data_IF_789348400070
#
_entry.id   IF_789348400070
#
_cell.length_a   1.000
_cell.length_b   1.000
_cell.length_c   1.000
_cell.angle_alpha   90.00
_cell.angle_beta   90.00
_cell.angle_gamma   90.00
#
_symmetry.space_group_name_H-M   'P 1'
#
loop_
_entity.id
_entity.type
_entity.pdbx_description
1 polymer ?
#
# COMPACT_ATOMS: atom_id res chain seq x y z
N UNK A 1 -21.06 -76.82 -35.08
CA UNK A 1 -20.89 -76.83 -33.68
C UNK A 1 -20.16 -75.96 -33.47
N UNK A 2 -21.09 -75.08 -32.69
CA UNK A 2 -20.94 -73.12 -33.15
C UNK A 2 -19.43 -72.99 -31.63
N UNK A 3 -18.45 -72.38 -32.37
CA UNK A 3 -17.48 -72.19 -31.47
C UNK A 3 -17.63 -71.58 -30.14
N UNK A 4 -18.65 -70.62 -29.71
CA UNK A 4 -19.36 -69.72 -28.47
C UNK A 4 -19.36 -71.05 -27.19
N UNK A 5 -20.16 -72.19 -27.97
CA UNK A 5 -20.60 -73.29 -26.73
C UNK A 5 -18.70 -74.30 -26.43
N UNK A 6 -18.06 -74.15 -27.33
CA UNK A 6 -16.65 -74.40 -26.71
C UNK A 6 -16.15 -74.06 -26.03
N UNK A 7 -16.37 -72.73 -26.16
CA UNK A 7 -15.24 -71.79 -25.11
C UNK A 7 -16.06 -71.45 -23.95
N UNK A 8 -17.49 -71.31 -23.41
CA UNK A 8 -17.87 -71.87 -22.68
C UNK A 8 -17.72 -73.01 -21.72
N UNK A 9 -17.50 -74.11 -22.72
CA UNK A 9 -16.93 -75.53 -21.85
C UNK A 9 -15.45 -75.70 -21.47
N UNK A 10 -14.62 -74.84 -22.40
CA UNK A 10 -13.25 -74.47 -21.77
C UNK A 10 -13.49 -73.20 -20.74
N UNK A 11 -13.70 -72.50 -20.71
CA UNK A 11 -13.86 -71.66 -19.58
C UNK A 11 -14.67 -72.11 -17.93
N UNK A 12 -15.72 -73.22 -18.55
CA UNK A 12 -16.15 -74.10 -17.18
C UNK A 12 -14.79 -74.85 -16.43
N UNK A 13 -14.18 -75.68 -17.32
CA UNK A 13 -13.39 -76.34 -16.65
C UNK A 13 -12.24 -75.71 -16.11
N UNK A 14 -11.71 -74.93 -16.40
CA UNK A 14 -10.76 -73.64 -16.01
C UNK A 14 -11.06 -73.23 -14.65
N UNK A 15 -12.61 -72.83 -14.29
CA UNK A 15 -12.58 -72.38 -13.40
C UNK A 15 -12.65 -73.78 -12.00
N UNK A 16 -12.59 -75.12 -12.69
CA UNK A 16 -12.13 -75.87 -11.84
C UNK A 16 -10.57 -76.65 -11.17
N UNK A 17 -10.24 -75.78 -11.98
CA UNK A 17 -8.41 -75.59 -12.02
C UNK A 17 -8.13 -74.76 -10.46
N UNK A 18 -8.16 -75.46 -9.30
CA UNK A 18 -7.05 -74.33 -8.49
C UNK A 18 -6.00 -74.04 -8.96
N UNK A 19 -5.78 -72.82 -9.01
CA UNK A 19 -4.96 -72.00 -9.43
C UNK A 19 -3.02 -72.20 -8.32
N UNK A 20 -1.80 -72.85 -9.30
CA UNK A 20 -0.97 -73.45 -8.49
C UNK A 20 -0.51 -71.79 -7.43
N UNK A 21 0.01 -72.93 -5.80
CA UNK A 21 0.25 -71.51 -4.77
C UNK A 21 0.75 -71.06 -5.11
N UNK A 22 2.03 -71.14 -5.58
CA UNK A 22 3.18 -70.61 -6.18
C UNK A 22 2.74 -69.01 -7.16
N UNK A 23 1.76 -69.19 -7.95
CA UNK A 23 0.93 -68.21 -8.64
C UNK A 23 0.35 -66.95 -7.69
N UNK A 24 -0.29 -67.72 -6.97
CA UNK A 24 -0.99 -66.94 -5.93
C UNK A 24 -0.12 -65.73 -5.17
N UNK A 25 0.89 -66.78 -4.41
CA UNK A 25 1.77 -65.71 -3.59
C UNK A 25 2.66 -64.77 -4.69
N UNK A 26 2.82 -64.84 -5.95
CA UNK A 26 3.14 -64.11 -6.61
C UNK A 26 2.58 -63.10 -7.31
N UNK A 27 1.42 -63.50 -7.47
CA UNK A 27 0.28 -62.33 -7.64
C UNK A 27 -0.27 -61.37 -6.14
N UNK A 28 0.13 -61.53 -5.11
CA UNK A 28 -0.47 -61.59 -4.04
C UNK A 28 1.36 -60.58 -3.50
N UNK A 29 2.36 -60.90 -3.62
CA UNK A 29 3.31 -59.81 -3.79
C UNK A 29 3.74 -58.87 -4.45
N UNK A 30 3.49 -59.15 -5.93
CA UNK A 30 3.11 -57.83 -6.45
C UNK A 30 2.41 -57.03 -6.69
N UNK A 31 0.96 -57.54 -6.15
CA UNK A 31 -0.11 -56.54 -5.99
C UNK A 31 0.27 -55.56 -4.32
N UNK A 32 1.13 -56.89 -3.44
CA UNK A 32 0.89 -55.60 -1.87
C UNK A 32 1.92 -54.83 -2.80
N UNK A 33 3.30 -54.80 -3.53
CA UNK A 33 4.27 -54.05 -3.78
C UNK A 33 3.84 -53.07 -4.82
N UNK A 34 2.55 -53.40 -5.64
CA UNK A 34 2.22 -52.41 -6.02
C UNK A 34 1.37 -51.21 -5.52
N UNK A 35 0.49 -51.48 -4.40
CA UNK A 35 -0.71 -51.30 -4.06
C UNK A 35 0.43 -50.44 -2.26
N UNK A 36 1.40 -51.22 -2.30
CA UNK A 36 2.28 -50.45 -1.00
C UNK A 36 2.99 -49.01 -1.31
N UNK A 37 3.58 -48.92 -2.61
CA UNK A 37 4.67 -48.27 -3.14
C UNK A 37 3.55 -47.12 -3.84
N UNK A 38 2.75 -47.23 -3.74
CA UNK A 38 2.21 -44.78 -3.13
C UNK A 38 3.46 -44.65 -1.90
N UNK A 39 4.43 -44.78 -2.24
CA UNK A 39 4.78 -43.55 -1.72
C UNK A 39 4.41 -42.53 -2.09
N UNK A 40 3.09 -41.65 -1.38
CA UNK A 40 2.85 -40.14 -1.59
C UNK A 40 3.90 -39.47 -1.14
N UNK A 41 4.57 -39.10 -1.52
CA UNK A 41 6.10 -38.48 -1.37
C UNK A 41 5.24 -37.58 -0.42
N UNK A 42 5.39 -37.76 0.85
CA UNK A 42 5.20 -36.34 2.21
C UNK A 42 5.89 -35.67 2.39
N UNK A 43 5.86 -34.75 1.07
CA UNK A 43 7.26 -33.55 1.43
C UNK A 43 7.06 -33.45 2.92
N UNK A 44 8.27 -33.65 3.61
CA UNK A 44 8.00 -33.46 5.34
C UNK A 44 7.15 -31.82 5.44
N UNK A 45 6.40 -31.65 6.44
CA UNK A 45 6.08 -30.10 6.61
C UNK A 45 7.04 -29.40 6.82
N UNK A 46 8.06 -29.93 7.47
CA UNK A 46 9.53 -28.73 7.55
C UNK A 46 9.95 -28.27 6.43
N UNK A 47 9.92 -28.88 5.22
CA UNK A 47 10.19 -28.28 4.08
C UNK A 47 9.31 -27.50 3.11
N UNK A 48 8.07 -27.90 3.48
CA UNK A 48 7.03 -27.26 3.01
C UNK A 48 6.87 -25.13 3.83
N UNK A 49 7.41 -25.30 5.04
CA UNK A 49 7.60 -24.43 5.72
C UNK A 49 8.93 -23.46 5.99
N UNK A 50 9.72 -24.15 5.35
CA UNK A 50 11.34 -23.83 4.95
C UNK A 50 10.88 -23.13 3.52
N UNK A 51 10.12 -23.59 2.59
CA UNK A 51 9.94 -23.05 1.22
C UNK A 51 8.95 -21.59 1.45
N UNK A 52 7.70 -21.37 2.36
CA UNK A 52 7.12 -19.85 2.62
C UNK A 52 8.03 -19.27 3.37
N UNK A 53 8.85 -19.84 4.49
CA UNK A 53 10.03 -18.63 5.10
C UNK A 53 10.59 -18.16 3.77
N UNK A 54 11.58 -19.21 3.15
CA UNK A 54 12.46 -18.51 2.14
C UNK A 54 11.81 -17.55 1.03
N UNK A 55 10.48 -18.17 0.61
CA UNK A 55 9.45 -17.09 -0.19
C UNK A 55 9.26 -15.65 0.48
N UNK A 56 8.77 -15.83 1.65
CA UNK A 56 8.67 -14.73 2.44
C UNK A 56 9.76 -13.91 2.59
N UNK A 57 11.41 -14.15 2.97
CA UNK A 57 12.08 -13.81 3.05
C UNK A 57 12.46 -12.79 1.34
N UNK A 58 12.89 -13.40 0.54
CA UNK A 58 12.47 -13.18 -0.83
C UNK A 58 11.47 -11.96 -0.81
N UNK A 59 10.72 -12.20 -0.55
CA UNK A 59 9.53 -10.87 -1.00
C UNK A 59 9.33 -10.22 -0.22
N UNK A 60 10.17 -9.83 0.79
CA UNK A 60 10.31 -9.23 1.46
C UNK A 60 11.74 -8.15 1.16
N UNK A 61 12.47 -8.73 1.06
CA UNK A 61 14.18 -8.29 0.54
C UNK A 61 13.76 -7.80 -0.75
N UNK A 62 12.88 -8.33 -1.80
CA UNK A 62 12.63 -7.71 -2.97
C UNK A 62 11.76 -6.98 -3.62
N UNK A 63 11.11 -5.96 -2.32
CA UNK A 63 10.32 -4.96 -2.02
C UNK A 63 9.13 -5.00 -2.89
N UNK A 64 8.52 -6.48 -2.28
CA UNK A 64 7.70 -7.07 -2.87
C UNK A 64 6.22 -6.69 -1.83
N UNK A 65 7.00 -6.12 -0.74
CA UNK A 65 5.86 -5.72 0.51
C UNK A 65 5.60 -3.99 -0.15
N UNK A 66 6.74 -3.93 0.13
CA UNK A 66 6.65 -2.15 -0.40
C UNK A 66 6.02 -1.62 -1.88
N UNK A 67 6.00 -2.39 -2.85
CA UNK A 67 5.06 -2.23 -3.67
C UNK A 67 3.56 -2.23 -3.56
N UNK A 68 3.44 -3.44 -2.98
CA UNK A 68 2.42 -3.73 -2.69
C UNK A 68 1.40 -2.79 -1.14
N UNK A 69 2.11 -2.85 -0.43
CA UNK A 69 1.64 -1.13 0.38
C UNK A 69 1.55 -0.44 -0.53
N UNK A 70 1.96 0.60 -1.07
CA UNK A 70 1.56 1.94 -1.87
C UNK A 70 0.13 2.05 -2.18
N UNK A 71 0.04 1.19 -2.37
CA UNK A 71 -1.44 1.08 -3.21
C UNK A 71 -2.85 0.52 -1.88
N UNK A 72 -2.14 0.37 -0.79
CA UNK A 72 -3.33 0.12 0.34
C UNK A 72 -3.87 1.19 1.27
N UNK A 73 -5.00 0.83 0.83
CA UNK A 73 -6.03 2.48 1.83
C UNK A 73 -5.94 2.02 3.51
N UNK A 74 -6.73 3.69 4.20
CA UNK A 74 -6.91 2.70 5.79
C UNK A 74 -7.97 1.94 5.73
N UNK A 75 -7.60 0.63 6.60
CA UNK A 75 -8.57 -0.49 6.46
C UNK A 75 -7.91 -2.01 6.11
N UNK A 76 -6.94 -1.40 4.82
CA UNK A 76 -5.96 -2.82 4.23
C UNK A 76 -5.24 -3.57 5.41
N UNK A 77 -5.04 -4.34 4.82
CA UNK A 77 -4.31 -5.06 5.81
C UNK A 77 -2.58 -4.88 5.39
N UNK A 78 -2.40 -4.31 4.42
CA UNK A 78 -1.08 -3.64 4.34
C UNK A 78 -0.69 -2.07 4.63
N UNK A 79 -1.83 -1.49 5.19
CA UNK A 79 -1.91 0.02 5.63
C UNK A 79 -0.59 0.12 6.34
N UNK A 80 -0.68 -0.64 7.71
CA UNK A 80 0.42 -0.46 8.87
C UNK A 80 1.78 -0.43 8.19
N UNK A 81 2.06 -1.32 7.14
CA UNK A 81 3.10 -1.62 6.55
C UNK A 81 3.66 -0.02 5.67
N UNK A 82 2.60 0.58 5.06
CA UNK A 82 2.65 1.97 4.41
C UNK A 82 3.21 2.81 4.97
N UNK A 83 2.29 3.03 6.39
CA UNK A 83 2.69 4.14 7.39
C UNK A 83 3.80 3.61 7.90
N UNK A 84 4.61 2.65 7.75
CA UNK A 84 6.00 2.46 8.73
C UNK A 84 6.81 2.73 7.79
N UNK A 85 6.75 2.69 6.48
CA UNK A 85 7.63 2.63 5.11
C UNK A 85 7.93 4.17 5.02
N UNK A 86 6.70 5.06 4.87
CA UNK A 86 6.95 6.43 5.08
C UNK A 86 7.50 7.41 6.37
N UNK A 87 7.06 6.76 7.24
CA UNK A 87 7.70 7.16 8.48
C UNK A 87 9.82 6.60 8.52
N UNK A 88 9.83 5.63 7.93
CA UNK A 88 11.38 5.41 7.33
C UNK A 88 11.65 6.54 6.85
N UNK A 89 11.14 6.71 5.60
CA UNK A 89 11.59 7.73 4.68
C UNK A 89 11.36 8.73 5.13
N UNK A 90 10.42 9.48 6.08
CA UNK A 90 10.64 10.78 6.95
C UNK A 90 12.18 11.23 7.68
N UNK A 91 12.38 9.78 8.51
CA UNK A 91 13.52 9.87 8.98
C UNK A 91 14.96 9.60 8.40
N UNK A 92 15.02 9.02 7.00
CA UNK A 92 16.29 9.26 6.47
C UNK A 92 16.48 10.58 5.10
N UNK A 93 15.43 11.30 5.31
CA UNK A 93 15.19 12.47 4.51
C UNK A 93 15.72 13.61 5.00
N UNK A 94 16.33 14.55 4.91
CA UNK A 94 16.55 15.93 6.23
C UNK A 94 15.65 17.02 6.05
N UNK A 95 14.75 16.45 5.17
CA UNK A 95 13.64 17.70 4.99
C UNK A 95 12.36 17.18 4.73
N UNK A 96 11.72 16.93 5.94
CA UNK A 96 11.23 16.23 6.94
C UNK A 96 9.73 17.20 6.53
N UNK A 97 9.31 18.27 6.39
CA UNK A 97 8.34 19.39 6.72
C UNK A 97 7.63 19.28 4.73
N UNK A 98 8.45 18.93 3.63
CA UNK A 98 7.74 19.19 2.92
C UNK A 98 7.43 17.90 2.37
N UNK A 99 8.28 16.48 2.94
CA UNK A 99 7.22 15.68 2.51
C UNK A 99 6.13 15.37 3.45
N UNK A 100 5.49 16.01 4.51
CA UNK A 100 4.83 15.34 5.19
C UNK A 100 3.50 16.02 4.33
N UNK A 101 3.36 17.11 3.71
CA UNK A 101 2.84 18.28 3.31
C UNK A 101 2.56 17.12 1.89
N UNK A 102 3.71 16.61 1.46
CA UNK A 102 3.18 15.55 0.02
C UNK A 102 2.08 14.76 0.64
N UNK A 103 2.91 14.09 1.99
CA UNK A 103 1.49 12.81 2.38
C UNK A 103 0.07 13.68 2.58
N UNK A 104 0.16 15.02 2.75
CA UNK A 104 -1.58 15.11 3.38
C UNK A 104 -2.33 14.99 1.93
N UNK A 105 -1.62 15.49 0.87
CA UNK A 105 -1.89 14.92 -0.72
C UNK A 105 -2.83 13.82 -0.67
N UNK A 106 -1.30 12.64 -0.33
CA UNK A 106 -1.70 11.39 -0.10
C UNK A 106 -3.05 11.07 0.17
N UNK A 107 -3.42 11.75 1.56
CA UNK A 107 -4.55 11.46 2.42
C UNK A 107 -5.55 11.50 1.81
N UNK A 108 -5.60 12.55 1.30
CA UNK A 108 -7.01 13.34 0.22
C UNK A 108 -7.41 12.27 -0.72
N UNK A 109 -6.32 11.55 -1.81
CA UNK A 109 -6.67 10.70 -2.54
C UNK A 109 -7.31 9.55 -1.84
N UNK A 110 -6.62 9.07 -0.96
CA UNK A 110 -7.15 7.71 -0.08
C UNK A 110 -8.50 8.13 0.21
N UNK A 111 -8.61 9.11 1.15
CA UNK A 111 -10.41 9.61 1.02
C UNK A 111 -11.19 9.85 -0.52
N UNK A 112 -10.60 10.50 -1.40
CA UNK A 112 -11.10 10.29 -2.73
C UNK A 112 -11.18 8.99 -3.48
N UNK A 113 -10.49 8.18 -2.94
CA UNK A 113 -10.63 6.27 -3.58
C UNK A 113 -12.01 5.50 -2.76
N UNK A 114 -11.97 5.76 -1.27
CA UNK A 114 -12.60 4.98 -0.67
C UNK A 114 -13.94 5.77 -0.91
N UNK A 115 -14.34 6.98 -0.78
CA UNK A 115 -15.30 7.29 -1.51
C UNK A 115 -15.97 6.93 -2.62
N UNK A 116 -14.93 6.72 -3.69
CA UNK A 116 -15.69 5.85 -5.02
C UNK A 116 -16.08 4.54 -4.88
N UNK A 117 -15.15 3.71 -3.63
CA UNK A 117 -15.41 2.83 -3.52
C UNK A 117 -16.87 2.55 -2.73
N UNK A 118 -17.04 3.69 -2.44
CA UNK A 118 -18.58 3.18 -1.33
C UNK A 118 -18.05 3.02 -0.03
N UNK A 119 -16.44 2.86 0.64
CA UNK A 119 -15.85 2.00 1.71
C UNK A 119 -16.03 2.45 2.76
N UNK A 120 -16.68 2.26 3.80
CA UNK A 120 -16.73 2.13 5.29
C UNK A 120 -15.71 2.87 5.78
N UNK A 121 -14.16 2.44 5.77
CA UNK A 121 -13.23 2.98 5.94
C UNK A 121 -12.62 4.65 6.02
N UNK A 122 -13.72 5.01 4.62
CA UNK A 122 -13.91 6.62 4.51
C UNK A 122 -13.19 7.34 5.77
N UNK A 123 -13.96 7.29 6.62
CA UNK A 123 -14.15 7.50 8.74
C UNK A 123 -12.64 7.20 9.03
N UNK A 124 -11.97 6.17 8.70
CA UNK A 124 -10.85 6.33 9.01
C UNK A 124 -9.79 7.13 7.89
N UNK A 125 -9.85 7.20 6.92
CA UNK A 125 -9.36 8.18 6.22
C UNK A 125 -9.27 9.54 6.79
N UNK A 126 -10.74 9.69 6.73
CA UNK A 126 -10.75 11.18 7.22
C UNK A 126 -9.67 11.33 8.61
N UNK A 127 -9.49 10.57 9.37
CA UNK A 127 -9.09 10.86 11.31
C UNK A 127 -7.39 10.63 10.42
N UNK A 128 -6.45 10.03 9.38
CA UNK A 128 -6.04 9.48 9.21
C UNK A 128 -4.91 10.94 8.35
N UNK A 129 -6.09 11.68 7.20
CA UNK A 129 -5.70 12.89 7.04
C UNK A 129 -5.75 14.28 8.02
N UNK A 130 -6.63 13.99 8.73
CA UNK A 130 -6.30 15.06 10.14
C UNK A 130 -5.15 14.95 10.64
N UNK A 131 -4.90 13.01 11.17
CA UNK A 131 -3.35 13.38 11.89
C UNK A 131 -1.83 13.57 10.91
N UNK A 132 -2.01 13.46 9.62
CA UNK A 132 -0.93 14.13 8.35
C UNK A 132 -1.64 15.74 8.86
N UNK A 133 -1.97 16.47 8.74
CA UNK A 133 -2.14 17.88 8.44
C UNK A 133 -1.65 18.20 9.95
N UNK A 134 -1.67 17.72 11.07
CA UNK A 134 -1.71 18.02 11.99
C UNK A 134 0.14 18.01 12.56
N UNK A 135 0.55 16.58 11.79
CA UNK A 135 2.19 16.59 11.65
C UNK A 135 2.92 17.34 10.33
N UNK A 136 1.88 17.73 9.59
CA UNK A 136 2.65 19.02 8.82
C UNK A 136 2.29 20.27 8.94
N UNK A 137 1.40 20.76 10.01
CA UNK A 137 1.72 21.88 10.50
C UNK A 137 2.81 21.80 11.77
N UNK A 138 2.96 21.03 12.22
CA UNK A 138 4.24 20.81 13.78
C UNK A 138 5.47 20.72 12.53
N UNK A 139 5.91 20.01 12.09
CA UNK A 139 7.22 19.93 11.00
C UNK A 139 7.25 21.15 10.60
N UNK A 140 6.54 21.68 9.68
CA UNK A 140 6.84 23.16 9.16
C UNK A 140 6.90 24.18 9.90
N UNK A 141 6.27 23.95 11.28
CA UNK A 141 6.44 25.81 12.18
C UNK A 141 8.47 25.79 13.13
N UNK A 142 8.87 24.35 12.74
CA UNK A 142 10.13 24.13 13.54
C UNK A 142 11.42 24.28 12.43
N UNK A 143 10.62 24.42 11.08
CA UNK A 143 11.87 24.31 10.07
C UNK A 143 12.45 25.80 9.63
N UNK A 144 13.58 25.73 9.14
CA UNK A 144 14.50 27.25 9.13
C UNK A 144 13.82 28.08 8.10
N UNK A 145 12.68 27.50 6.89
CA UNK A 145 12.04 27.95 5.83
C UNK A 145 10.59 27.56 6.26
N UNK A 146 10.35 28.33 7.11
CA UNK A 146 8.64 27.63 7.99
C UNK A 146 8.13 28.52 7.48
N UNK A 147 8.56 29.94 7.19
CA UNK A 147 7.31 31.11 5.90
C UNK A 147 6.79 30.37 4.43
N UNK A 148 7.94 29.86 4.13
CA UNK A 148 7.55 29.26 3.01
C UNK A 148 6.52 28.08 2.98
N UNK A 149 7.09 27.13 3.33
CA UNK A 149 6.36 25.81 3.91
C UNK A 149 5.09 25.90 4.71
N UNK A 150 4.71 27.07 5.59
CA UNK A 150 3.27 27.33 5.79
C UNK A 150 2.68 27.78 5.20
N UNK A 151 2.64 28.73 4.18
CA UNK A 151 2.26 29.28 2.94
C UNK A 151 1.83 28.40 2.03
N UNK A 152 3.04 27.34 1.57
CA UNK A 152 2.54 26.37 0.60
C UNK A 152 1.60 25.20 1.59
N UNK A 153 1.77 25.18 2.50
CA UNK A 153 0.90 24.63 3.44
C UNK A 153 -0.81 24.81 3.31
N UNK A 154 -0.92 26.04 3.38
CA UNK A 154 -2.13 26.89 3.92
C UNK A 154 -2.37 26.54 2.30
N UNK A 155 -1.96 27.40 1.19
CA UNK A 155 -2.30 26.88 -0.03
C UNK A 155 -3.23 25.88 -0.45
N UNK A 156 -2.31 24.49 0.11
CA UNK A 156 -2.64 23.29 -0.25
C UNK A 156 -3.47 22.74 0.08
N UNK A 157 -4.24 23.00 1.69
CA UNK A 157 -5.64 22.91 2.89
C UNK A 157 -6.61 24.04 2.14
N UNK A 158 -6.40 25.11 1.71
CA UNK A 158 -7.27 25.96 0.90
C UNK A 158 -8.05 25.29 -0.29
N UNK A 159 -6.74 24.64 -1.05
CA UNK A 159 -7.48 23.70 -2.04
C UNK A 159 -8.16 22.34 -1.98
N UNK A 160 -7.82 21.87 -0.74
CA UNK A 160 -8.22 20.12 -0.17
C UNK A 160 -9.82 20.67 0.80
N UNK A 161 -9.78 21.67 1.11
CA UNK A 161 -11.29 21.93 1.52
C UNK A 161 -11.88 22.19 0.38
N UNK A 162 -12.00 22.93 -0.30
CA UNK A 162 -12.73 23.10 -1.91
C UNK A 162 -13.12 21.67 -2.19
N UNK A 163 -11.94 20.64 -2.53
CA UNK A 163 -12.66 19.65 -3.08
C UNK A 163 -13.50 18.76 -1.90
N UNK A 164 -12.86 18.61 -1.17
CA UNK A 164 -13.94 18.11 -0.28
C UNK A 164 -15.05 18.59 0.12
N UNK A 165 -15.23 19.67 0.19
CA UNK A 165 -16.44 20.73 0.10
C UNK A 165 -17.81 19.98 -1.30
N UNK A 166 -16.86 20.14 -2.62
CA UNK A 166 -17.27 19.70 -3.27
C UNK A 166 -17.75 18.15 -3.38
N UNK A 167 -16.83 17.63 -3.11
CA UNK A 167 -16.96 15.92 -3.36
C UNK A 167 -18.47 15.45 -2.12
N UNK A 168 -18.11 16.14 -0.66
CA UNK A 168 -19.18 15.97 0.33
C UNK A 168 -21.10 16.74 -0.20
N UNK A 169 -21.07 17.19 -1.29
CA UNK A 169 -21.92 17.70 -1.52
C UNK A 169 -23.37 16.39 -2.31
N UNK A 170 -22.41 15.97 -3.32
CA UNK A 170 -22.68 14.84 -3.89
C UNK A 170 -22.72 13.19 -3.69
N UNK A 171 -22.41 12.75 -2.23
CA UNK A 171 -21.97 12.25 -1.74
C UNK A 171 -23.08 11.44 -0.60
N UNK A 172 -23.47 10.20 -0.36
CA UNK A 172 -24.14 9.27 0.42
C UNK A 172 -23.74 9.90 2.08
N UNK A 173 -24.81 9.69 2.63
CA UNK A 173 -24.76 10.32 4.53
C UNK A 173 -23.57 9.78 5.10
N UNK A 174 -23.26 8.52 4.79
CA UNK A 174 -22.17 7.90 5.40
C UNK A 174 -20.94 8.32 5.07
N UNK A 175 -20.16 8.62 3.72
CA UNK A 175 -19.29 9.27 3.04
C UNK A 175 -19.49 10.75 3.44
N UNK A 176 -20.69 11.82 3.47
CA UNK A 176 -20.84 12.52 3.68
C UNK A 176 -20.10 13.73 4.77
N UNK A 177 -20.71 12.38 6.08
CA UNK A 177 -19.96 13.09 7.16
C UNK A 177 -18.87 13.09 7.25
N UNK A 178 -17.63 12.03 6.78
CA UNK A 178 -16.49 11.48 6.74
C UNK A 178 -15.78 12.90 5.99
N UNK A 179 -16.15 12.80 4.55
CA UNK A 179 -15.55 14.42 3.71
C UNK A 179 -16.02 16.02 4.66
N UNK A 180 -17.10 15.91 5.30
CA UNK A 180 -16.93 16.95 6.24
C UNK A 180 -16.44 17.67 7.41
N UNK A 181 -16.02 16.43 8.08
CA UNK A 181 -14.73 16.31 8.69
C UNK A 181 -13.48 16.14 8.39
N UNK A 182 -13.18 15.78 7.45
CA UNK A 182 -11.90 16.25 6.58
C UNK A 182 -12.00 17.92 6.10
N UNK A 183 -12.96 18.23 5.10
CA UNK A 183 -12.69 19.43 5.23
C UNK A 183 -12.83 20.24 6.06
N UNK A 184 -13.17 20.39 7.41
CA UNK A 184 -13.61 21.12 8.67
C UNK A 184 -11.60 20.79 9.06
N UNK A 185 -11.28 19.80 9.17
CA UNK A 185 -9.60 19.93 9.26
C UNK A 185 -8.84 20.67 8.47
N UNK A 186 -9.39 20.27 7.44
CA UNK A 186 -8.66 21.22 6.12
C UNK A 186 -8.48 23.03 6.52
N UNK A 187 -9.94 23.42 6.54
CA UNK A 187 -9.65 24.84 7.29
C UNK A 187 -9.30 24.73 8.10
N UNK A 188 -9.04 24.19 9.12
CA UNK A 188 -8.42 24.28 11.21
C UNK A 188 -6.99 24.40 10.34
N UNK A 189 -6.67 23.42 9.68
CA UNK A 189 -4.74 23.51 9.40
C UNK A 189 -4.65 24.67 8.75
N UNK A 190 -5.39 25.44 7.84
CA UNK A 190 -5.22 26.12 7.08
C UNK A 190 -4.94 27.78 7.28
N UNK A 191 -6.22 27.96 8.59
CA UNK A 191 -6.54 28.82 9.48
C UNK A 191 -5.27 28.64 10.71
N UNK A 192 -4.56 27.74 10.67
CA UNK A 192 -3.66 27.36 12.02
C UNK A 192 -2.33 27.75 11.24
N UNK A 193 -2.33 27.76 9.72
CA UNK A 193 -0.86 27.11 9.54
C UNK A 193 -0.25 29.24 9.06
N UNK A 194 -1.75 29.64 8.48
CA UNK A 194 -1.85 31.58 8.40
C UNK A 194 -1.60 32.09 9.66
N UNK A 195 -2.23 32.10 11.14
CA UNK A 195 -2.42 32.41 12.23
C UNK A 195 -0.43 31.98 12.74
N UNK A 196 0.08 30.84 12.51
CA UNK A 196 1.60 30.75 12.90
C UNK A 196 2.34 31.78 11.86
N UNK A 197 2.05 31.93 10.60
CA UNK A 197 2.59 32.89 9.57
C UNK A 197 2.68 34.81 10.54
N UNK A 198 1.21 34.96 10.83
CA UNK A 198 1.22 36.51 11.81
C UNK A 198 1.54 36.29 12.54
N UNK A 199 1.90 35.20 13.35
CA UNK A 199 2.59 34.99 15.02
C UNK A 199 3.78 35.80 14.63
N UNK A 200 4.53 35.89 13.57
CA UNK A 200 6.15 36.00 13.08
C UNK A 200 6.32 37.11 12.13
N UNK A 201 6.12 38.17 12.36
CA UNK A 201 6.14 39.40 11.35
C UNK A 201 6.94 40.19 11.09
N UNK A 202 8.31 39.61 9.85
CA UNK A 202 8.90 40.63 9.00
C UNK A 202 9.64 39.76 8.28
N UNK A 203 10.42 40.22 7.45
CA UNK A 203 9.51 41.35 6.18
C UNK A 203 9.61 40.67 4.47
N UNK A 204 8.34 41.20 4.02
CA UNK A 204 8.60 41.26 2.49
C UNK A 204 9.95 40.72 2.17
N UNK A 205 9.64 39.90 0.89
CA UNK A 205 9.68 40.19 -0.66
C UNK A 205 11.03 40.76 -1.34
N UNK A 206 11.97 40.15 -1.07
CA UNK A 206 13.09 40.51 -1.77
C UNK A 206 12.54 41.56 -3.38
N UNK A 207 13.21 42.45 -3.97
CA UNK A 207 12.47 43.06 -5.05
C UNK A 207 13.84 42.23 -6.23
N UNK A 208 13.15 41.77 -6.81
CA UNK A 208 13.82 40.89 -8.23
C UNK A 208 14.49 42.48 -8.94
N UNK A 209 15.57 42.80 -9.24
CA UNK A 209 16.33 42.60 -10.17
C UNK A 209 16.44 43.94 -10.46
N UNK A 210 17.18 45.11 -10.20
CA UNK A 210 17.90 46.10 -10.93
C UNK A 210 19.22 46.09 -10.36
N UNK A 211 19.66 45.72 -11.69
CA UNK A 211 20.95 46.00 -11.97
C UNK A 211 21.66 46.92 -12.31
N UNK A 212 22.31 47.54 -11.48
CA UNK A 212 22.56 49.47 -11.37
C UNK A 212 23.65 48.93 -12.30
N UNK A 213 23.72 49.85 -13.53
CA UNK A 213 25.14 49.91 -14.20
C UNK A 213 25.75 51.19 -13.76
N UNK A 214 27.42 51.10 -13.60
CA UNK A 214 27.80 51.74 -13.35
C UNK A 214 28.21 53.32 -13.80
N UNK A 215 28.02 53.79 -13.18
CA UNK A 215 28.50 55.49 -13.85
C UNK A 215 29.32 55.49 -13.19
N UNK A 216 30.56 55.67 -14.52
CA UNK A 216 32.27 55.86 -14.54
C UNK A 216 32.08 57.34 -14.70
N UNK A 217 32.55 57.47 -13.48
CA UNK A 217 32.91 59.40 -13.42
C UNK A 217 34.74 58.94 -14.29
N UNK A 218 35.13 59.67 -15.12
CA UNK A 218 36.53 60.55 -15.30
C UNK A 218 36.89 61.46 -16.14
N UNK A 219 36.48 62.99 -15.13
CA UNK A 219 37.30 64.01 -15.32
C UNK A 219 38.34 64.06 -17.05
N UNK A 220 38.15 64.89 -17.67
CA UNK A 220 39.38 65.07 -18.65
C UNK A 220 39.62 66.65 -18.90
N UNK A 221 40.21 67.33 -18.46
CA UNK A 221 41.31 68.08 -19.02
C UNK A 221 40.85 69.33 -20.21
N UNK A 222 40.41 70.62 -19.72
CA UNK A 222 41.46 71.51 -20.75
C UNK A 222 42.02 72.37 -19.75
#
# INVERSE_FOLDING_TARGET
MNKEQEIIKKLQILKQVNPRPYFIDKVRNSLVYSLTNRQAQKTPLFVFRLAIASFLVVFLVSGGAVFASKGSLPGDFLYPVKIALEEVRIRLTDDSADLRIRLTEQRLKEIQELKEKEDQDIEKAASEYKKAIDKALENASEEVDKSNLLNKLQEKLDLHSQVLQEQSQAAPAQAKEALNKAAEASQKGAAAAKEALEKDPHPESSPQNQEKLPSNQKKGRR
#
